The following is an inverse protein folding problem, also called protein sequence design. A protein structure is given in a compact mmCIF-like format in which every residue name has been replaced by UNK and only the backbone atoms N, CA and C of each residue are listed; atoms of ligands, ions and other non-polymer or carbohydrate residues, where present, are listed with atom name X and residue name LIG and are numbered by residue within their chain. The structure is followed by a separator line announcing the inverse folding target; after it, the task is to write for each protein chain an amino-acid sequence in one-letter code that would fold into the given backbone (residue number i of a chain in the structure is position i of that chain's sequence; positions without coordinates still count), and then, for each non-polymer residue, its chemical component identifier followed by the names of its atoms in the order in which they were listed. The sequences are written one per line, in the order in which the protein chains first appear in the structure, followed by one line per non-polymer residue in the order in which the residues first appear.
data_IF_035848281826
#
_entry.id   IF_035848281826
#
_cell.length_a   1.000
_cell.length_b   1.000
_cell.length_c   1.000
_cell.angle_alpha   90.00
_cell.angle_beta   90.00
_cell.angle_gamma   90.00
#
_symmetry.space_group_name_H-M   'P 1'
#
loop_
_entity.id
_entity.type
_entity.pdbx_description
1 polymer ?
#
# COMPACT_ATOMS: atom_id res chain seq x y z
N UNK A 1 -34.53 -38.85 7.97
CA UNK A 1 -34.11 -37.80 6.83
C UNK A 1 -32.91 -37.25 7.56
N UNK A 2 -31.65 -37.71 6.93
CA UNK A 2 -30.50 -36.88 7.24
C UNK A 2 -30.11 -36.24 6.07
N UNK A 3 -29.85 -34.92 6.40
CA UNK A 3 -29.33 -34.05 5.27
C UNK A 3 -28.03 -34.00 4.80
N UNK A 4 -27.57 -35.00 3.98
CA UNK A 4 -26.09 -34.51 3.25
C UNK A 4 -25.63 -33.59 3.04
N UNK A 5 -24.71 -33.42 3.91
CA UNK A 5 -23.59 -32.35 3.71
C UNK A 5 -23.23 -32.78 2.27
N UNK A 6 -22.50 -31.54 1.42
CA UNK A 6 -22.42 -31.78 0.31
C UNK A 6 -20.73 -31.41 0.47
N UNK A 7 -19.64 -32.77 -0.07
CA UNK A 7 -18.78 -32.25 0.02
C UNK A 7 -18.19 -31.96 -1.05
N UNK A 8 -16.67 -30.90 -0.81
CA UNK A 8 -16.70 -29.74 -2.13
C UNK A 8 -15.55 -30.10 -3.32
N UNK A 9 -16.09 -30.28 -4.44
CA UNK A 9 -15.89 -30.74 -5.33
C UNK A 9 -14.07 -30.85 -5.70
N UNK A 10 -13.40 -31.61 -5.91
CA UNK A 10 -12.21 -30.99 -5.69
C UNK A 10 -11.49 -31.43 -7.45
N UNK A 11 -11.92 -30.33 -7.86
CA UNK A 11 -11.02 -29.50 -9.14
C UNK A 11 -11.40 -28.09 -9.78
N UNK A 12 -11.24 -27.42 -8.48
CA UNK A 12 -11.10 -25.61 -8.91
C UNK A 12 -9.55 -25.70 -8.91
N UNK A 13 -9.03 -25.05 -10.40
CA UNK A 13 -7.88 -24.29 -10.71
C UNK A 13 -7.50 -22.90 -10.12
N UNK A 14 -6.26 -23.37 -9.06
CA UNK A 14 -6.48 -22.29 -8.12
C UNK A 14 -6.13 -21.32 -8.12
N UNK A 15 -6.57 -20.11 -8.92
CA UNK A 15 -6.45 -18.98 -9.42
C UNK A 15 -4.48 -18.52 -7.98
N UNK A 16 -4.30 -17.31 -8.91
CA UNK A 16 -3.06 -16.31 -7.96
C UNK A 16 -3.11 -15.82 -6.82
N UNK A 17 -4.91 -15.69 -6.30
CA UNK A 17 -4.73 -15.54 -5.09
C UNK A 17 -5.39 -16.59 -4.14
N UNK A 18 -4.92 -17.80 -4.60
CA UNK A 18 -5.88 -18.95 -4.04
C UNK A 18 -6.10 -18.46 -2.40
N UNK A 19 -4.79 -18.23 -1.60
CA UNK A 19 -4.19 -18.56 -0.59
C UNK A 19 -4.64 -17.37 0.26
N UNK A 20 -5.88 -16.37 -0.16
CA UNK A 20 -6.19 -15.42 0.50
C UNK A 20 -7.61 -15.95 0.70
N UNK A 21 -8.76 -15.15 1.87
CA UNK A 21 -10.16 -15.15 1.85
C UNK A 21 -10.19 -13.64 1.18
N UNK A 22 -11.52 -14.01 0.17
CA UNK A 22 -12.20 -12.94 -0.27
C UNK A 22 -13.32 -12.00 0.94
N UNK A 23 -12.75 -11.09 1.34
CA UNK A 23 -13.85 -10.27 1.89
C UNK A 23 -14.50 -9.34 1.34
N UNK A 24 -14.09 -9.00 0.18
CA UNK A 24 -14.86 -7.66 -0.10
C UNK A 24 -14.82 -8.31 -1.82
N UNK A 25 -15.04 -7.02 -2.57
CA UNK A 25 -15.05 -6.76 -4.36
C UNK A 25 -13.41 -6.93 -4.21
N UNK A 26 -12.62 -5.82 -3.42
CA UNK A 26 -11.51 -5.18 -3.54
C UNK A 26 -10.37 -5.83 -2.15
N UNK A 27 -11.41 -6.35 -1.36
CA UNK A 27 -10.24 -6.76 -0.10
C UNK A 27 -10.19 -8.09 -0.10
N UNK A 28 -8.84 -8.21 0.48
CA UNK A 28 -8.82 -10.21 0.31
C UNK A 28 -7.61 -9.86 2.05
N UNK A 29 -7.96 -11.20 2.38
CA UNK A 29 -6.78 -11.52 3.78
C UNK A 29 -6.56 -12.83 3.61
N UNK A 30 -5.04 -13.11 3.84
CA UNK A 30 -3.91 -13.88 4.54
C UNK A 30 -3.62 -13.80 5.67
N UNK A 31 -4.35 -15.13 6.09
CA UNK A 31 -3.56 -15.64 7.67
C UNK A 31 -2.72 -16.36 7.33
N UNK A 32 -1.68 -16.79 8.13
CA UNK A 32 -0.92 -17.52 8.01
C UNK A 32 -1.48 -18.63 9.26
N UNK A 33 -0.73 -19.86 8.58
CA UNK A 33 -1.74 -20.92 9.10
C UNK A 33 -0.87 -21.09 10.65
N UNK A 34 -1.82 -21.17 11.65
CA UNK A 34 -1.73 -21.52 13.00
C UNK A 34 -0.47 -22.67 13.51
N UNK A 35 0.32 -23.25 12.62
CA UNK A 35 1.27 -24.81 12.41
C UNK A 35 2.14 -25.05 12.55
N UNK A 36 3.34 -24.17 12.49
CA UNK A 36 4.35 -24.03 13.00
C UNK A 36 4.74 -23.29 14.20
N UNK A 37 4.86 -24.68 15.13
CA UNK A 37 5.32 -24.60 16.34
C UNK A 37 6.62 -24.18 16.36
N UNK A 38 7.15 -23.44 17.56
CA UNK A 38 8.48 -22.83 17.43
C UNK A 38 9.14 -24.13 17.53
N UNK A 39 9.60 -24.57 16.67
CA UNK A 39 10.69 -26.12 16.59
C UNK A 39 11.51 -25.47 17.17
N UNK A 40 11.99 -25.71 18.36
CA UNK A 40 13.33 -25.58 19.65
C UNK A 40 14.17 -26.83 18.58
N UNK A 41 14.75 -26.44 17.83
CA UNK A 41 16.22 -26.47 17.29
C UNK A 41 17.29 -25.61 17.72
N UNK A 42 17.66 -25.27 18.96
CA UNK A 42 19.04 -25.17 19.35
C UNK A 42 19.90 -25.60 18.99
N UNK A 43 20.28 -24.96 17.79
CA UNK A 43 21.41 -25.27 16.69
C UNK A 43 22.32 -24.08 16.64
N UNK A 44 23.40 -23.84 17.46
CA UNK A 44 24.59 -22.98 17.31
C UNK A 44 24.94 -22.15 16.49
N UNK A 45 25.50 -20.95 16.49
CA UNK A 45 26.19 -19.35 15.69
C UNK A 45 25.06 -19.08 14.57
N UNK A 46 25.16 -17.74 15.15
CA UNK A 46 24.80 -16.55 14.73
C UNK A 46 24.31 -15.20 15.34
N UNK A 47 25.36 -14.31 16.06
CA UNK A 47 24.58 -12.88 16.43
C UNK A 47 23.85 -12.28 15.40
N UNK A 48 22.85 -11.97 15.34
CA UNK A 48 22.22 -11.60 14.56
C UNK A 48 21.08 -10.95 15.52
N UNK A 49 20.30 -10.14 15.50
CA UNK A 49 19.07 -9.16 16.09
C UNK A 49 18.00 -9.99 15.40
N UNK A 50 17.47 -10.91 15.84
CA UNK A 50 15.70 -11.47 15.13
C UNK A 50 15.11 -10.56 15.22
N UNK A 51 14.53 -9.58 14.28
CA UNK A 51 14.00 -8.58 13.93
C UNK A 51 12.80 -9.56 13.49
N UNK A 52 11.72 -8.86 14.64
CA UNK A 52 10.35 -9.42 14.73
C UNK A 52 9.62 -8.79 13.28
N UNK A 53 8.58 -10.31 12.45
CA UNK A 53 7.99 -10.09 11.74
C UNK A 53 6.73 -8.70 11.86
N UNK A 54 6.28 -8.06 11.01
CA UNK A 54 5.54 -7.59 10.73
C UNK A 54 4.14 -7.97 11.46
N UNK A 55 3.04 -7.67 12.22
CA UNK A 55 1.53 -8.63 13.06
C UNK A 55 1.11 -8.15 11.36
N UNK A 56 0.74 -6.83 11.10
CA UNK A 56 0.30 -7.24 9.80
C UNK A 56 1.07 -6.22 8.67
N UNK A 57 0.68 -6.86 7.47
CA UNK A 57 1.07 -6.17 6.36
C UNK A 57 -0.39 -5.52 5.43
N UNK A 58 -0.37 -4.21 5.00
CA UNK A 58 -1.47 -3.68 4.35
C UNK A 58 -0.63 -3.25 2.95
N UNK A 59 -1.20 -4.28 2.37
CA UNK A 59 -0.79 -4.38 0.91
C UNK A 59 -1.54 -3.59 0.11
N UNK A 60 -1.41 -1.96 -0.55
CA UNK A 60 -2.75 -1.32 -1.02
C UNK A 60 -2.00 -1.21 -2.73
N UNK A 61 -2.70 -2.09 -3.73
CA UNK A 61 -2.34 -1.89 -4.81
C UNK A 61 -2.22 -0.66 -6.11
N UNK A 62 -1.78 -0.78 -7.15
CA UNK A 62 -2.07 -0.24 -8.05
C UNK A 62 -3.26 -0.20 -9.05
N UNK A 63 -3.86 0.92 -9.54
CA UNK A 63 -5.37 0.81 -10.44
C UNK A 63 -5.31 -0.66 -11.21
N UNK A 64 -5.92 -1.27 -11.46
CA UNK A 64 -6.28 -2.35 -11.99
C UNK A 64 -5.13 -3.89 -12.09
N UNK A 65 -4.41 -3.64 -11.14
CA UNK A 65 -3.37 -4.65 -10.82
C UNK A 65 -4.11 -6.23 -11.12
N UNK A 66 -3.57 -6.89 -11.85
CA UNK A 66 -3.63 -8.37 -12.39
C UNK A 66 -3.52 -9.11 -10.89
N UNK A 67 -4.71 -10.48 -10.77
CA UNK A 67 -4.10 -11.13 -9.83
C UNK A 67 -2.51 -11.49 -10.04
N UNK A 68 -1.87 -12.02 -10.89
CA UNK A 68 -1.27 -12.65 -11.09
C UNK A 68 0.42 -11.73 -10.36
N UNK A 69 0.13 -10.93 -11.05
CA UNK A 69 1.41 -9.47 -10.54
C UNK A 69 1.16 -9.11 -8.93
N UNK A 70 -0.15 -9.25 -8.55
CA UNK A 70 0.00 -9.03 -7.01
C UNK A 70 0.80 -9.98 -6.69
N UNK A 71 0.13 -11.36 -6.82
CA UNK A 71 0.97 -12.64 -6.11
C UNK A 71 2.20 -12.86 -6.05
N UNK A 72 3.11 -12.32 -6.74
CA UNK A 72 4.35 -12.00 -6.63
C UNK A 72 5.08 -11.21 -5.62
N UNK A 73 4.13 -9.93 -5.44
CA UNK A 73 4.64 -9.36 -4.52
C UNK A 73 4.37 -10.27 -2.76
N UNK A 74 2.99 -10.35 -2.77
CA UNK A 74 2.39 -11.29 -1.69
C UNK A 74 3.44 -12.76 -1.09
N UNK A 75 3.67 -13.55 -2.04
CA UNK A 75 4.12 -14.62 -1.90
C UNK A 75 5.70 -13.96 -1.48
N UNK A 76 6.64 -12.97 -2.01
CA UNK A 76 7.74 -12.58 -1.51
C UNK A 76 7.27 -12.36 -0.10
N UNK A 77 6.32 -11.55 0.44
CA UNK A 77 6.04 -10.98 1.99
C UNK A 77 6.05 -12.09 2.41
N UNK A 78 4.68 -13.63 2.26
CA UNK A 78 4.85 -14.58 2.74
C UNK A 78 5.84 -15.20 3.17
N UNK A 79 6.92 -15.00 2.40
CA UNK A 79 8.61 -15.56 2.43
C UNK A 79 9.47 -15.38 3.60
N UNK A 80 9.74 -13.76 3.58
CA UNK A 80 9.93 -13.16 4.12
C UNK A 80 9.44 -12.51 5.37
N UNK A 81 8.05 -12.57 5.79
CA UNK A 81 7.50 -12.81 6.84
C UNK A 81 6.61 -13.94 7.15
N UNK A 82 6.89 -15.22 7.08
CA UNK A 82 5.61 -16.37 7.44
C UNK A 82 5.12 -15.98 8.33
N UNK A 83 5.13 -15.00 9.47
CA UNK A 83 4.08 -15.17 10.56
C UNK A 83 3.22 -13.76 10.62
N UNK A 84 3.41 -12.78 9.35
CA UNK A 84 2.55 -12.12 8.85
C UNK A 84 1.37 -11.94 8.18
N UNK A 85 0.42 -11.18 9.11
CA UNK A 85 -1.60 -11.25 8.29
C UNK A 85 -1.25 -10.44 6.87
N UNK A 86 -1.54 -10.71 5.87
CA UNK A 86 -1.47 -9.36 5.11
C UNK A 86 -3.35 -8.98 4.53
N UNK A 87 -3.69 -8.21 4.57
CA UNK A 87 -4.53 -7.31 3.94
C UNK A 87 -4.54 -6.56 2.87
N UNK A 88 -5.08 -7.34 1.70
CA UNK A 88 -5.00 -6.49 0.73
C UNK A 88 -5.89 -5.77 0.31
N UNK A 89 -5.37 -4.73 -0.08
CA UNK A 89 -6.67 -3.86 -1.08
C UNK A 89 -6.44 -3.42 -2.78
N UNK A 90 -7.15 -3.73 -3.44
CA UNK A 90 -7.12 -3.71 -4.63
C UNK A 90 -7.53 -2.19 -4.70
N UNK A 91 -7.31 -1.78 -5.96
CA UNK A 91 -7.71 -0.70 -7.01
C UNK A 91 -8.35 -0.52 -8.01
N UNK A 92 -9.17 -0.30 -8.65
CA UNK A 92 -9.81 -0.20 -9.94
C UNK A 92 -10.33 1.52 -10.61
N UNK A 93 -10.12 1.45 -11.63
CA UNK A 93 -10.26 2.59 -12.85
C UNK A 93 -11.09 3.34 -12.06
N UNK A 94 -12.60 3.07 -12.19
CA UNK A 94 -13.90 3.10 -11.07
C UNK A 94 -14.01 4.17 -10.64
N UNK A 95 -12.67 3.94 -9.32
CA UNK A 95 -12.28 4.68 -8.43
C UNK A 95 -12.02 5.54 -8.46
N UNK A 96 -11.59 6.71 -9.33
CA UNK A 96 -11.14 7.36 -10.13
C UNK A 96 -11.43 8.52 -11.04
N UNK A 97 -13.11 7.58 -11.44
CA UNK A 97 -13.83 8.01 -12.93
C UNK A 97 -14.98 8.09 -12.15
N UNK A 98 -15.85 6.95 -12.59
CA UNK A 98 -17.29 7.15 -12.50
C UNK A 98 -17.91 6.59 -11.13
N UNK A 99 -17.01 5.69 -10.26
CA UNK A 99 -17.79 5.08 -8.97
C UNK A 99 -17.12 5.77 -7.91
N UNK A 100 -16.44 6.91 -7.57
CA UNK A 100 -14.99 7.70 -6.48
C UNK A 100 -15.72 7.18 -5.53
N UNK A 101 -17.17 7.21 -4.86
CA UNK A 101 -17.87 7.06 -3.80
C UNK A 101 -18.30 5.98 -3.47
N UNK A 102 -17.48 4.97 -4.23
CA UNK A 102 -17.65 3.46 -4.03
C UNK A 102 -16.28 2.96 -3.22
N UNK A 103 -15.05 4.03 -3.50
CA UNK A 103 -13.86 3.55 -3.32
C UNK A 103 -13.86 2.93 -1.34
N UNK A 104 -13.96 3.93 -0.54
CA UNK A 104 -14.33 3.63 0.75
C UNK A 104 -15.15 2.48 1.21
N UNK A 105 -16.43 2.26 0.55
CA UNK A 105 -17.39 1.95 0.72
C UNK A 105 -16.89 -0.11 0.32
N UNK A 106 -16.32 -0.16 -0.29
CA UNK A 106 -15.63 -1.25 -0.95
C UNK A 106 -14.73 -1.45 0.58
N UNK A 107 -13.91 -0.57 0.29
CA UNK A 107 -12.39 -0.70 1.47
C UNK A 107 -13.57 -0.96 3.14
N UNK A 108 -14.78 -0.57 3.57
CA UNK A 108 -14.88 -0.20 4.89
C UNK A 108 -14.75 -2.18 5.80
N UNK A 109 -15.37 -3.09 5.07
CA UNK A 109 -15.09 -4.28 5.04
C UNK A 109 -14.01 -5.20 5.75
N UNK A 110 -12.66 -4.21 5.26
CA UNK A 110 -11.43 -4.48 6.37
C UNK A 110 -11.47 -3.62 7.53
N UNK A 111 -11.63 -2.87 7.90
CA UNK A 111 -11.64 -2.66 9.20
C UNK A 111 -11.97 -3.32 10.45
N UNK A 112 -12.96 -4.32 10.86
CA UNK A 112 -12.66 -4.99 11.61
C UNK A 112 -11.85 -6.02 11.68
N UNK A 113 -11.59 -6.37 9.94
CA UNK A 113 -10.26 -7.93 10.30
C UNK A 113 -8.87 -6.74 10.55
N UNK A 114 -8.60 -5.94 10.41
CA UNK A 114 -7.08 -4.93 10.55
C UNK A 114 -7.61 -4.66 11.97
N UNK A 115 -8.59 -4.35 12.45
CA UNK A 115 -8.77 -3.93 14.33
C UNK A 115 -8.81 -5.58 15.39
N UNK A 116 -9.52 -6.64 14.72
CA UNK A 116 -8.87 -7.92 15.23
C UNK A 116 -7.49 -8.33 15.21
N UNK A 117 -6.44 -8.47 14.16
CA UNK A 117 -5.16 -8.84 14.35
C UNK A 117 -4.28 -7.79 15.16
N UNK A 118 -5.10 -6.55 14.99
CA UNK A 118 -4.11 -5.41 15.72
C UNK A 118 -4.57 -5.26 17.25
N UNK A 119 -5.65 -6.27 17.89
CA UNK A 119 -5.92 -5.99 19.14
C UNK A 119 -5.30 -7.46 19.80
N UNK A 120 -5.55 -8.74 19.26
CA UNK A 120 -4.92 -10.21 18.93
C UNK A 120 -3.40 -10.05 20.10
N UNK A 121 -3.09 -9.22 18.97
CA UNK A 121 -1.53 -8.70 19.22
C UNK A 121 -0.75 -8.18 20.03
N UNK A 122 -1.67 -7.30 20.38
CA UNK A 122 -1.35 -6.04 21.69
C UNK A 122 -1.93 -6.65 22.70
N UNK A 123 -2.87 -8.18 22.90
CA UNK A 123 -2.83 -8.71 24.66
C UNK A 123 -1.38 -9.25 24.33
N UNK A 124 -0.40 -9.09 24.43
CA UNK A 124 0.80 -10.00 24.63
C UNK A 124 2.19 -8.82 24.47
N UNK A 125 2.29 -7.33 24.59
CA UNK A 125 3.55 -6.96 24.99
C UNK A 125 3.26 -5.32 25.20
N UNK A 126 3.65 -4.99 26.72
CA UNK A 126 3.77 -3.58 27.19
C UNK A 126 4.10 -2.74 26.34
N UNK A 127 3.06 -1.88 27.21
CA UNK A 127 3.24 -0.03 26.72
C UNK A 127 4.78 0.47 26.87
N UNK A 128 4.72 0.85 25.22
CA UNK A 128 6.05 1.41 25.07
C UNK A 128 5.88 2.83 25.44
N UNK A 129 6.13 3.50 26.58
CA UNK A 129 6.43 5.27 26.76
C UNK A 129 6.59 5.99 25.89
N UNK A 130 5.57 6.92 26.24
CA UNK A 130 5.59 8.15 25.38
C UNK A 130 7.19 9.25 24.80
N UNK A 131 7.54 8.27 24.42
CA UNK A 131 9.09 8.98 24.25
C UNK A 131 8.58 10.13 23.05
N UNK A 132 8.79 11.44 23.52
CA UNK A 132 8.12 12.32 22.38
C UNK A 132 8.82 12.51 20.91
N UNK A 133 9.82 11.79 20.60
CA UNK A 133 10.61 11.54 19.46
C UNK A 133 9.89 10.10 19.10
N UNK A 134 8.91 9.92 17.93
CA UNK A 134 8.66 8.81 17.48
C UNK A 134 9.53 7.97 16.56
N UNK A 135 10.90 8.13 16.68
CA UNK A 135 12.02 7.47 15.70
C UNK A 135 11.69 6.21 16.02
N UNK A 136 11.73 5.70 17.54
CA UNK A 136 12.66 4.41 18.19
C UNK A 136 11.27 3.47 18.26
N UNK A 137 10.33 4.06 17.88
CA UNK A 137 9.17 3.14 18.06
C UNK A 137 9.07 2.08 16.96
N UNK A 138 9.22 0.91 17.70
CA UNK A 138 9.13 -0.56 16.97
C UNK A 138 7.35 -0.65 16.32
N UNK A 139 7.64 -0.50 14.60
CA UNK A 139 6.38 -0.56 14.14
C UNK A 139 5.29 -2.05 14.43
N UNK A 140 3.95 -1.86 14.44
CA UNK A 140 3.73 -3.36 14.43
C UNK A 140 2.94 -3.53 13.25
N UNK A 141 2.97 -3.12 12.34
CA UNK A 141 2.55 -2.51 11.23
C UNK A 141 3.24 -2.28 9.87
N UNK A 142 3.41 -3.15 8.39
CA UNK A 142 3.94 -2.61 7.61
C UNK A 142 2.63 -1.87 6.56
N UNK A 143 3.01 -1.22 5.86
CA UNK A 143 2.28 -0.24 4.94
C UNK A 143 3.21 -0.60 3.47
N UNK A 144 2.27 -1.31 2.36
CA UNK A 144 3.22 -0.97 1.10
C UNK A 144 1.59 -0.47 0.25
N UNK A 145 1.80 0.92 0.02
CA UNK A 145 1.41 1.05 -1.40
C UNK A 145 2.12 1.97 -1.82
N UNK A 146 0.94 0.66 -3.73
CA UNK A 146 1.36 1.10 -5.20
C UNK A 146 0.87 1.99 -5.72
N UNK A 147 1.27 3.07 -6.61
CA UNK A 147 0.52 4.12 -7.33
C UNK A 147 -0.45 5.12 -6.58
N UNK A 148 -0.86 5.95 -7.36
CA UNK A 148 -2.06 6.99 -6.82
C UNK A 148 -3.33 5.97 -6.28
N UNK A 149 -3.54 4.96 -6.88
CA UNK A 149 -4.72 3.58 -6.55
C UNK A 149 -4.76 3.61 -4.87
N UNK A 150 -3.38 2.66 -4.53
CA UNK A 150 -3.25 2.14 -2.92
C UNK A 150 -3.14 3.45 -2.42
N UNK A 151 -1.94 4.62 -2.53
CA UNK A 151 -2.31 5.60 -2.19
C UNK A 151 -3.98 6.55 -1.41
N UNK A 152 -4.48 6.90 -2.38
CA UNK A 152 -6.13 6.78 -1.91
C UNK A 152 -6.59 5.61 -1.28
N UNK A 153 -6.40 4.59 -1.56
CA UNK A 153 -7.23 3.03 -0.54
C UNK A 153 -6.09 3.80 0.57
N UNK A 154 -5.22 3.67 0.78
CA UNK A 154 -4.46 4.32 2.42
C UNK A 154 -5.46 5.32 2.92
N UNK A 155 -5.62 6.79 2.22
CA UNK A 155 -6.22 7.46 2.94
C UNK A 155 -7.51 7.46 3.52
N UNK A 156 -8.41 6.40 2.77
CA UNK A 156 -9.62 5.90 3.23
C UNK A 156 -9.90 5.02 4.43
N UNK A 157 -8.70 4.11 4.32
CA UNK A 157 -8.24 3.35 5.77
C UNK A 157 -7.56 4.27 6.99
N UNK A 158 -7.40 5.73 6.79
CA UNK A 158 -7.29 6.40 7.90
C UNK A 158 -8.68 6.45 8.26
N UNK A 159 -9.59 7.16 7.72
CA UNK A 159 -10.64 7.81 7.96
C UNK A 159 -11.77 6.74 8.23
N UNK A 160 -11.76 5.53 7.87
CA UNK A 160 -12.46 4.24 8.03
C UNK A 160 -11.98 3.47 9.59
N UNK A 161 -10.82 3.60 9.81
CA UNK A 161 -10.56 3.51 10.85
C UNK A 161 -10.69 4.57 11.85
N UNK A 162 -10.60 5.52 11.80
CA UNK A 162 -11.39 6.38 12.82
C UNK A 162 -12.56 6.54 13.14
N UNK A 163 -13.78 5.77 12.07
CA UNK A 163 -15.41 5.98 12.23
C UNK A 163 -15.55 4.94 12.63
N UNK A 164 -14.60 3.58 12.39
CA UNK A 164 -15.14 2.14 13.01
C UNK A 164 -14.34 2.05 14.67
N UNK A 165 -13.84 3.22 15.26
CA UNK A 165 -13.46 2.83 16.35
C UNK A 165 -15.19 2.82 17.27
N UNK A 166 -14.96 1.81 18.35
CA UNK A 166 -15.88 1.89 19.48
C UNK A 166 -15.28 2.90 20.61
N UNK A 167 -16.21 3.26 21.59
CA UNK A 167 -15.57 3.76 22.80
C UNK A 167 -14.79 2.93 23.56
N UNK A 168 -13.44 4.24 23.52
CA UNK A 168 -12.43 2.97 24.50
C UNK A 168 -11.42 2.79 23.22
N UNK A 169 -11.36 2.25 22.11
CA UNK A 169 -10.61 1.91 20.81
C UNK A 169 -10.02 3.11 20.39
N UNK A 170 -8.19 2.82 20.03
CA UNK A 170 -7.99 3.89 19.22
C UNK A 170 -8.63 4.36 17.62
N UNK A 171 -8.65 5.33 17.24
CA UNK A 171 -8.94 5.76 16.21
C UNK A 171 -7.97 6.48 15.16
N UNK A 172 -6.73 5.78 15.65
CA UNK A 172 -5.76 5.95 14.61
C UNK A 172 -4.61 4.71 14.39
N UNK A 173 -4.20 4.48 13.74
CA UNK A 173 -3.73 3.13 12.87
C UNK A 173 -1.99 2.93 13.90
N UNK A 174 -2.25 1.64 14.32
CA UNK A 174 -0.86 1.78 15.17
C UNK A 174 0.06 2.12 14.62
N UNK A 175 1.52 2.11 16.05
CA UNK A 175 2.55 2.24 14.45
C UNK A 175 3.06 1.61 13.97
N UNK A 176 3.36 2.18 12.74
CA UNK A 176 3.43 1.57 11.72
C UNK A 176 4.76 1.99 10.20
N UNK A 177 5.07 1.09 9.60
CA UNK A 177 6.39 1.90 8.46
C UNK A 177 5.71 1.76 7.10
N UNK A 178 5.73 2.91 6.42
CA UNK A 178 5.29 2.85 4.69
C UNK A 178 6.13 2.93 4.00
N UNK A 179 5.88 2.14 2.88
CA UNK A 179 6.30 2.24 1.68
C UNK A 179 5.47 2.49 0.66
N UNK A 180 5.75 4.09 0.18
CA UNK A 180 5.61 3.98 -0.93
C UNK A 180 6.01 4.19 -2.47
N UNK A 181 5.39 2.84 -3.37
CA UNK A 181 6.40 2.82 -4.56
C UNK A 181 5.10 3.32 -5.52
N UNK A 182 6.12 4.49 -6.18
CA UNK A 182 5.19 4.97 -7.12
C UNK A 182 4.17 6.16 -6.89
N UNK A 183 4.67 6.91 -5.75
CA UNK A 183 3.42 6.80 -4.88
C UNK A 183 3.70 8.32 -4.21
N UNK A 184 3.31 9.37 -3.38
CA UNK A 184 1.71 9.59 -4.09
C UNK A 184 2.17 11.05 -5.26
N UNK A 185 1.42 10.93 -6.05
CA UNK A 185 1.33 11.99 -7.31
C UNK A 185 0.74 12.63 -6.77
N UNK A 186 0.21 14.31 -8.06
CA UNK A 186 -0.63 15.21 -8.12
C UNK A 186 -0.90 14.69 -9.49
N UNK A 187 -2.11 15.44 -9.68
CA UNK A 187 -3.30 15.27 -10.71
C UNK A 187 -2.41 16.20 -11.82
N UNK A 188 -2.02 15.50 -12.78
CA UNK A 188 -0.52 16.06 -14.17
C UNK A 188 -2.15 15.67 -15.49
N UNK A 189 -2.53 16.54 -16.44
CA UNK A 189 -3.29 16.62 -17.24
C UNK A 189 -3.05 14.86 -18.49
N UNK A 190 -1.64 15.42 -18.77
CA UNK A 190 -0.70 14.96 -19.53
C UNK A 190 -0.80 12.98 -19.51
N UNK A 191 -0.22 12.98 -17.79
CA UNK A 191 0.17 11.91 -17.11
C UNK A 191 -1.41 10.80 -16.79
N UNK A 192 -2.69 11.76 -16.21
CA UNK A 192 -4.06 11.19 -16.24
C UNK A 192 -4.54 10.82 -17.12
N UNK A 193 -4.39 11.49 -18.54
CA UNK A 193 -4.84 10.70 -20.03
C UNK A 193 -3.95 9.19 -20.09
N UNK A 194 -2.87 9.38 -20.13
CA UNK A 194 -1.79 8.21 -20.45
C UNK A 194 -1.88 7.22 -19.18
N UNK A 195 -1.84 7.65 -17.82
CA UNK A 195 -2.51 6.11 -16.62
C UNK A 195 -4.28 5.77 -17.07
N UNK A 196 -5.28 6.64 -17.60
CA UNK A 196 -6.81 5.95 -17.89
C UNK A 196 -6.45 5.43 -19.42
N UNK A 197 -5.59 6.00 -19.95
CA UNK A 197 -5.25 4.81 -21.61
C UNK A 197 -5.05 3.69 -21.23
N UNK A 198 -3.56 3.44 -20.13
CA UNK A 198 -3.01 2.31 -20.05
C UNK A 198 -4.55 1.01 -19.23
N UNK A 199 -5.01 1.44 -18.63
CA UNK A 199 -6.07 0.70 -17.95
C UNK A 199 -7.14 0.27 -19.31
N UNK A 200 -6.44 0.73 -20.57
CA UNK A 200 -7.57 0.25 -22.02
C UNK A 200 -6.98 -0.49 -22.94
N UNK A 201 -5.13 -1.06 -22.31
CA UNK A 201 -4.66 -1.15 -23.52
C UNK A 201 -4.94 -2.57 -23.80
N UNK A 202 -5.25 -3.35 -23.39
CA UNK A 202 -6.81 -4.81 -23.67
C UNK A 202 -7.78 -4.52 -24.42
N UNK A 203 -8.12 -2.72 -24.93
CA UNK A 203 -9.91 -3.10 -25.41
C UNK A 203 -9.46 -2.66 -26.73
N UNK A 204 -10.07 -2.69 -27.64
CA UNK A 204 -10.16 -2.33 -28.94
C UNK A 204 -9.51 -1.10 -29.52
N UNK A 205 -8.89 -1.21 -30.94
CA UNK A 205 -8.31 0.13 -31.30
C UNK A 205 -9.69 1.18 -31.77
N UNK A 206 -10.71 0.58 -31.46
CA UNK A 206 -12.14 1.67 -31.77
C UNK A 206 -12.14 2.42 -30.25
N UNK A 207 -12.46 1.32 -29.42
CA UNK A 207 -12.65 1.72 -28.27
C UNK A 207 -11.42 2.99 -27.77
N UNK A 208 -10.40 2.53 -27.85
CA UNK A 208 -9.05 3.71 -27.45
C UNK A 208 -9.17 4.87 -27.85
N UNK A 209 -9.98 4.68 -29.54
CA UNK A 209 -9.91 6.06 -30.63
C UNK A 209 -11.45 7.29 -29.76
N UNK A 210 -11.75 6.01 -29.40
CA UNK A 210 -13.46 7.23 -29.13
C UNK A 210 -13.24 7.06 -27.63
N UNK A 211 -12.44 6.59 -26.65
CA UNK A 211 -12.17 6.85 -25.50
C UNK A 211 -11.16 8.42 -25.18
N UNK A 212 -10.14 8.56 -25.40
CA UNK A 212 -9.29 9.00 -25.69
C UNK A 212 -9.76 10.39 -25.57
N UNK A 213 -10.39 10.80 -26.63
CA UNK A 213 -11.33 12.50 -26.36
C UNK A 213 -11.99 12.81 -24.65
N UNK A 214 -12.67 11.53 -24.96
CA UNK A 214 -13.54 11.37 -23.67
C UNK A 214 -12.65 11.43 -22.28
N UNK A 215 -11.51 10.88 -22.48
CA UNK A 215 -10.28 11.20 -21.18
C UNK A 215 -10.16 12.72 -21.09
N UNK A 216 -9.32 13.21 -22.21
CA UNK A 216 -9.74 14.81 -22.62
C UNK A 216 -10.41 15.39 -22.19
N UNK A 217 -11.93 15.33 -21.95
CA UNK A 217 -12.78 15.89 -21.77
C UNK A 217 -12.86 15.91 -20.46
N UNK A 218 -12.65 14.72 -20.16
CA UNK A 218 -13.31 14.34 -18.38
C UNK A 218 -11.68 15.31 -17.38
N UNK A 219 -10.89 15.27 -17.87
CA UNK A 219 -9.53 16.14 -17.49
C UNK A 219 -9.91 17.64 -17.62
N UNK A 220 -11.08 17.97 -18.76
CA UNK A 220 -11.23 19.53 -18.81
C UNK A 220 -12.10 19.73 -17.70
N UNK A 221 -13.20 19.50 -17.37
CA UNK A 221 -14.10 19.46 -16.43
C UNK A 221 -13.56 19.09 -14.67
N UNK A 222 -12.79 18.44 -14.63
CA UNK A 222 -11.27 18.15 -13.86
C UNK A 222 -10.60 19.65 -13.68
N UNK A 223 -9.88 19.76 -14.80
CA UNK A 223 -9.42 21.34 -14.77
C UNK A 223 -10.55 22.66 -14.09
N UNK A 224 -11.35 22.92 -15.08
CA UNK A 224 -12.70 23.60 -14.89
C UNK A 224 -12.94 23.71 -13.18
N UNK A 225 -13.06 22.52 -12.16
CA UNK A 225 -13.62 22.26 -11.39
C UNK A 225 -12.11 22.77 -9.97
N UNK A 226 -11.24 22.72 -10.36
CA UNK A 226 -10.11 22.38 -9.48
C UNK A 226 -9.07 23.58 -9.66
N UNK A 227 -8.18 23.52 -10.53
CA UNK A 227 -7.23 24.01 -11.04
C UNK A 227 -7.36 25.93 -11.27
N UNK A 228 -7.71 26.43 -12.02
CA UNK A 228 -8.45 27.69 -11.49
C UNK A 228 -8.39 28.43 -10.19
N UNK A 229 -9.55 27.55 -9.41
CA UNK A 229 -9.65 27.71 -7.95
C UNK A 229 -8.99 27.25 -7.06
N UNK A 230 -7.29 26.99 -7.38
CA UNK A 230 -6.50 26.44 -6.25
C UNK A 230 -7.06 24.87 -5.29
N UNK A 231 -8.38 24.51 -5.49
CA UNK A 231 -8.75 23.59 -4.81
C UNK A 231 -8.17 22.13 -4.71
N UNK A 232 -7.75 21.53 -3.78
CA UNK A 232 -6.99 20.27 -3.94
C UNK A 232 -8.17 19.28 -4.63
N UNK A 233 -8.36 18.53 -5.97
CA UNK A 233 -8.79 17.86 -6.25
C UNK A 233 -8.78 16.46 -5.88
N UNK A 234 -9.16 15.45 -6.15
CA UNK A 234 -9.14 14.03 -5.45
C UNK A 234 -7.54 13.48 -4.83
N UNK A 235 -6.93 13.41 -5.81
CA UNK A 235 -5.43 13.56 -5.80
C UNK A 235 -4.41 14.02 -4.65
N UNK A 236 -4.62 15.16 -5.00
CA UNK A 236 -4.10 16.49 -4.24
C UNK A 236 -4.84 16.15 -2.70
N UNK A 237 -5.81 15.84 -2.44
CA UNK A 237 -6.50 15.88 -1.21
C UNK A 237 -5.58 14.62 -0.63
N UNK A 238 -5.44 13.47 -1.62
CA UNK A 238 -4.62 12.09 -0.90
C UNK A 238 -3.42 12.67 -0.87
N UNK A 239 -2.44 13.05 -1.60
CA UNK A 239 -1.55 13.88 -1.54
C UNK A 239 -1.38 14.87 -0.11
N UNK A 240 -2.32 15.92 0.66
CA UNK A 240 -2.23 16.23 1.60
C UNK A 240 -2.31 15.45 2.86
N UNK A 241 -3.24 14.73 2.67
CA UNK A 241 -3.66 13.99 3.75
C UNK A 241 -2.52 12.69 4.29
N UNK A 242 -1.63 12.15 3.78
CA UNK A 242 -0.50 11.35 3.72
C UNK A 242 0.47 12.41 4.94
N UNK A 243 0.34 13.78 4.46
CA UNK A 243 1.81 14.58 5.51
C UNK A 243 0.86 15.16 6.62
N UNK A 244 -0.20 14.95 6.91
CA UNK A 244 -1.40 15.71 8.06
C UNK A 244 -1.24 14.46 9.01
N UNK A 245 -0.46 14.84 10.24
CA UNK A 245 0.27 14.60 11.53
C UNK A 245 -1.59 14.25 12.00
N UNK A 246 -2.64 14.90 12.09
CA UNK A 246 -3.92 14.51 12.95
C UNK A 246 -4.36 13.31 12.53
N UNK A 247 -4.12 12.64 11.01
CA UNK A 247 -4.91 11.85 10.09
C UNK A 247 -3.15 10.95 9.97
N UNK A 248 -2.34 11.11 10.46
CA UNK A 248 -1.38 9.56 10.26
C UNK A 248 -0.59 10.02 11.40
N UNK A 249 -0.26 10.54 12.57
CA UNK A 249 0.57 10.35 13.56
C UNK A 249 1.40 9.43 14.12
N UNK A 250 0.92 8.14 13.88
CA UNK A 250 1.47 6.92 13.90
C UNK A 250 2.79 6.34 13.35
N UNK A 251 2.80 6.83 12.06
CA UNK A 251 3.68 6.39 10.83
C UNK A 251 4.73 6.62 11.76
N UNK A 252 5.90 5.88 11.89
CA UNK A 252 6.97 5.57 12.61
C UNK A 252 8.39 6.06 11.66
N UNK A 253 7.90 5.42 10.05
CA UNK A 253 9.22 5.01 8.91
C UNK A 253 8.38 5.44 8.29
N UNK A 254 9.36 6.15 7.31
CA UNK A 254 8.33 6.19 5.53
C UNK A 254 9.79 6.23 4.37
N UNK A 255 9.46 5.14 3.26
CA UNK A 255 10.05 4.97 2.25
C UNK A 255 9.43 5.61 1.32
N UNK A 256 10.41 6.29 -0.10
CA UNK A 256 9.80 6.26 -1.33
C UNK A 256 10.45 5.66 -2.10
N UNK A 257 9.86 4.42 -3.18
CA UNK A 257 10.46 3.75 -4.28
C UNK A 257 10.13 4.92 -5.21
N UNK A 258 10.38 4.78 -6.25
CA UNK A 258 10.05 5.88 -7.27
C UNK A 258 11.38 5.80 -8.45
N UNK A 259 11.51 5.98 -9.89
CA UNK A 259 11.78 6.52 -10.72
C UNK A 259 11.45 7.39 -11.26
N UNK A 260 12.63 8.36 -12.30
CA UNK A 260 12.42 9.40 -13.43
C UNK A 260 11.65 9.02 -14.81
N UNK A 261 11.83 7.74 -14.82
CA UNK A 261 11.34 7.15 -16.17
C UNK A 261 9.84 6.58 -15.85
N UNK A 262 8.79 7.02 -15.04
CA UNK A 262 7.98 6.51 -14.64
C UNK A 262 6.93 7.67 -14.87
N UNK A 263 6.37 7.23 -16.55
CA UNK A 263 5.47 8.53 -16.96
C UNK A 263 3.79 8.24 -16.35
N UNK A 264 3.90 7.93 -15.57
CA UNK A 264 2.06 7.59 -14.50
C UNK A 264 2.27 8.76 -13.37
N UNK A 265 3.05 8.74 -12.51
CA UNK A 265 3.71 9.72 -11.65
C UNK A 265 4.92 10.14 -11.41
N UNK A 266 4.70 11.43 -11.51
CA UNK A 266 6.06 12.62 -11.43
C UNK A 266 7.04 12.52 -10.49
N UNK A 267 8.30 11.83 -10.52
CA UNK A 267 9.12 11.68 -9.25
C UNK A 267 9.28 12.91 -8.39
N UNK A 268 9.19 14.40 -9.10
CA UNK A 268 9.05 15.11 -8.68
C UNK A 268 7.82 15.73 -8.08
N UNK A 269 6.81 14.90 -8.09
CA UNK A 269 5.72 15.20 -7.01
C UNK A 269 6.17 14.48 -5.85
N UNK A 270 6.63 13.35 -5.47
CA UNK A 270 7.33 12.55 -4.32
C UNK A 270 8.13 12.81 -4.33
N UNK A 271 9.56 13.83 -4.59
CA UNK A 271 10.26 14.63 -3.86
C UNK A 271 9.69 15.32 -3.19
N UNK A 272 8.67 16.50 -3.44
CA UNK A 272 7.88 17.44 -3.20
C UNK A 272 7.11 17.08 -1.55
N UNK A 273 6.49 15.41 -2.25
CA UNK A 273 5.80 14.89 -0.85
C UNK A 273 7.11 14.81 -0.07
N UNK A 274 8.00 13.86 0.12
CA UNK A 274 8.86 13.69 0.94
C UNK A 274 9.31 15.54 1.83
N UNK A 275 9.96 16.03 0.96
CA UNK A 275 10.54 17.44 1.21
C UNK A 275 9.13 17.63 2.85
N UNK A 276 8.13 18.07 2.19
CA UNK A 276 6.82 17.99 2.63
C UNK A 276 6.33 17.40 4.11
N UNK A 277 7.10 16.42 4.06
CA UNK A 277 6.85 15.31 5.06
C UNK A 277 8.07 15.54 6.14
N UNK A 278 9.11 15.69 5.31
CA UNK A 278 9.83 16.22 6.53
C UNK A 278 10.37 17.53 7.31
N UNK A 279 9.72 18.20 6.59
CA UNK A 279 8.91 19.68 7.89
C UNK A 279 7.47 19.32 8.53
N UNK A 280 7.02 18.11 8.40
CA UNK A 280 5.84 18.04 9.10
C UNK A 280 6.44 16.90 10.26
N UNK A 281 7.76 16.56 10.55
CA UNK A 281 8.65 15.67 11.13
C UNK A 281 8.25 14.40 11.27
N UNK A 282 8.20 13.72 9.76
CA UNK A 282 8.46 12.55 8.83
C UNK A 282 9.50 12.36 8.97
N UNK A 283 10.30 11.26 8.94
CA UNK A 283 11.55 10.93 8.41
C UNK A 283 11.13 9.84 6.86
N UNK A 284 11.11 10.51 5.60
CA UNK A 284 11.20 10.43 5.03
C UNK A 284 12.63 9.65 3.74
N UNK A 285 13.20 8.17 3.88
CA UNK A 285 14.11 7.54 2.75
C UNK A 285 13.20 8.02 1.50
N UNK A 286 14.30 8.30 0.57
CA UNK A 286 13.94 8.40 -0.91
C UNK A 286 14.89 7.21 -1.59
N UNK A 287 14.43 6.19 -1.92
CA UNK A 287 15.08 5.53 -3.15
C UNK A 287 14.48 5.59 -4.29
N UNK A 288 15.51 6.22 -4.99
CA UNK A 288 15.56 6.60 -6.45
C UNK A 288 15.98 5.22 -7.11
N UNK A 289 15.28 5.24 -8.31
CA UNK A 289 15.58 4.32 -9.26
C UNK A 289 15.81 5.14 -11.07
N UNK A 290 16.61 4.35 -11.63
CA UNK A 290 17.07 4.84 -12.76
C UNK A 290 16.59 3.62 -14.09
N UNK A 291 15.42 3.79 -15.05
CA UNK A 291 15.35 3.01 -15.97
C UNK A 291 14.27 2.22 -15.67
N UNK A 292 13.81 2.50 -14.69
CA UNK A 292 12.58 1.62 -13.90
C UNK A 292 10.98 1.90 -14.53
N UNK A 293 9.89 1.34 -14.99
CA UNK A 293 8.55 2.07 -15.38
C UNK A 293 7.65 2.26 -14.00
N UNK A 294 6.69 2.60 -14.14
CA UNK A 294 5.85 2.56 -12.75
C UNK A 294 5.46 0.90 -12.39
N UNK A 295 5.57 0.97 -11.11
CA UNK A 295 5.02 0.72 -9.85
C UNK A 295 6.19 -1.28 -10.70
N UNK A 296 6.96 -0.95 -11.67
CA UNK A 296 7.80 -2.06 -12.13
C UNK A 296 9.31 -1.87 -11.42
N UNK A 297 9.82 -1.58 -10.67
CA UNK A 297 11.04 -1.27 -9.39
C UNK A 297 11.49 -2.91 -9.27
N UNK A 298 10.87 -4.01 -9.36
CA UNK A 298 11.34 -5.33 -8.25
C UNK A 298 11.55 -6.16 -9.97
N UNK A 299 11.09 -5.61 -11.35
CA UNK A 299 11.74 -6.04 -12.55
C UNK A 299 12.97 -5.72 -12.81
N UNK A 300 13.27 -4.18 -12.33
CA UNK A 300 14.16 -3.88 -13.04
C UNK A 300 15.83 -4.63 -11.87
N UNK A 301 15.19 -4.41 -10.30
CA UNK A 301 16.67 -4.89 -9.76
C UNK A 301 15.47 -5.36 -8.63
N UNK A 302 15.52 -6.51 -8.17
CA UNK A 302 14.79 -7.00 -7.32
C UNK A 302 15.07 -7.23 -5.99
N UNK A 303 16.68 -7.41 -6.06
CA UNK A 303 17.15 -7.56 -4.49
C UNK A 303 17.52 -6.27 -3.65
N UNK A 304 17.89 -4.95 -4.96
CA UNK A 304 17.92 -3.76 -3.94
C UNK A 304 16.34 -3.42 -3.21
N UNK A 305 15.30 -4.15 -4.10
CA UNK A 305 13.97 -3.37 -4.26
C UNK A 305 13.41 -4.09 -2.89
N UNK A 306 13.65 -5.47 -2.85
CA UNK A 306 13.25 -6.13 -0.98
C UNK A 306 14.56 -5.61 -0.20
N UNK A 307 15.95 -5.71 -0.60
CA UNK A 307 16.22 -5.18 0.49
C UNK A 307 16.08 -3.55 1.30
N UNK A 308 15.08 -2.56 0.26
CA UNK A 308 15.31 -1.54 0.64
C UNK A 308 13.56 -1.78 1.58
N UNK A 309 12.77 -2.71 0.99
CA UNK A 309 11.41 -3.12 1.74
C UNK A 309 12.04 -3.82 3.24
N UNK A 310 13.40 -4.53 3.42
CA UNK A 310 13.32 -5.05 4.55
C UNK A 310 14.27 -3.87 5.62
N UNK A 311 14.85 -2.92 4.86
CA UNK A 311 15.34 -1.77 5.44
C UNK A 311 14.35 -0.45 6.14
N UNK A 312 14.14 -0.83 5.72
CA UNK A 312 12.48 -0.18 5.99
C UNK A 312 11.81 -0.41 7.28
N UNK A 313 11.49 -1.69 7.59
CA UNK A 313 10.78 -2.53 8.31
C UNK A 313 12.14 -2.75 9.51
N UNK A 314 13.00 -2.65 9.54
CA UNK A 314 14.58 -3.05 9.91
C UNK A 314 15.15 -0.97 10.77
N UNK A 315 14.22 -0.52 10.07
CA UNK A 315 15.00 1.02 10.33
C UNK A 315 16.46 1.06 10.16
N UNK A 316 17.30 0.25 9.36
CA UNK A 316 18.63 0.50 8.53
C UNK A 316 18.69 1.40 7.90
N UNK A 317 19.77 2.18 8.19
CA UNK A 317 20.24 3.61 7.51
C UNK A 317 20.16 3.12 5.62
N UNK A 318 19.92 4.22 4.91
CA UNK A 318 20.22 3.86 3.60
C UNK A 318 21.28 3.88 3.62
N UNK A 319 22.44 2.61 2.85
CA UNK A 319 23.14 2.51 2.21
C UNK A 319 23.43 3.67 1.13
N UNK A 320 24.65 4.74 1.45
CA UNK A 320 25.17 5.77 0.58
C UNK A 320 25.31 4.79 -0.48
N UNK A 321 24.17 5.06 -2.02
CA UNK A 321 24.90 5.25 -3.01
C UNK A 321 26.36 6.00 -3.58
N UNK A 322 27.28 5.02 -3.93
CA UNK A 322 28.55 5.43 -4.02
C UNK A 322 27.67 5.91 -5.61
N UNK A 323 27.43 7.40 -5.77
CA UNK A 323 27.48 7.84 -7.10
C UNK A 323 29.15 7.57 -7.48
N UNK A 324 29.19 6.42 -8.80
CA UNK A 324 29.99 6.58 -9.56
C UNK A 324 29.91 7.31 -10.58
N UNK A 325 30.97 8.33 -10.73
CA UNK A 325 31.28 9.77 -11.43
C UNK A 325 30.42 9.59 -12.91
#
# INVERSE_FOLDING_TARGET
MAANVPTPDSSTKQGPLSSFTKISKVVYLYRPSDGRSPSATSGLSGSTSTVKSPKLILLATWMDAREPHIAKYTTRYQALYPDSHIVLIRSFVYHFTTKVRLHPKEIEPAMPVIRSIISEAGSGGGSSGEDERGHDKVPDMLVHVFSNGGSTALRHVYGLYAKSARPGEPTQLPAHATIFDSAPGRWQWGRTVTALMASLAGASWVIRLVMRPLIHLLCVFYWIGHVPWRRPGYLGQTWLVHNDRSENKSECRRTYIYSVEDELVDYRDIEEHAAAAAKNGYVPRLERFNGSQHVAHVRLDGERYWGIVRDTWENKPAERQKLVP
#
